data_IF_021436686035
#
_entry.id   IF_021436686035
#
_cell.length_a   1.000
_cell.length_b   1.000
_cell.length_c   1.000
_cell.angle_alpha   90.00
_cell.angle_beta   90.00
_cell.angle_gamma   90.00
#
_symmetry.space_group_name_H-M   'P 1'
#
loop_
_entity.id
_entity.type
_entity.pdbx_description
1 polymer ?
#
# COMPACT_ATOMS: atom_id res chain seq x y z
N UNK A 1 32.31 15.89 -12.06
CA UNK A 1 31.63 16.40 -11.27
C UNK A 1 31.56 16.02 -9.44
N UNK A 2 31.13 15.89 -8.55
CA UNK A 2 31.56 15.25 -7.69
C UNK A 2 30.27 14.53 -7.35
N UNK A 3 30.25 13.18 -6.71
CA UNK A 3 29.14 12.39 -6.17
C UNK A 3 28.16 13.33 -5.18
N UNK A 4 28.25 14.08 -4.64
CA UNK A 4 27.83 14.98 -3.47
C UNK A 4 27.02 16.08 -4.61
N UNK A 5 27.37 16.78 -5.58
CA UNK A 5 26.72 17.43 -6.21
C UNK A 5 25.73 16.82 -6.89
N UNK A 6 25.82 15.63 -7.87
CA UNK A 6 25.62 14.68 -8.42
C UNK A 6 23.91 14.43 -7.18
N UNK A 7 24.21 14.15 -6.22
CA UNK A 7 22.70 13.77 -5.62
C UNK A 7 21.97 14.84 -4.72
N UNK A 8 22.80 15.78 -4.71
CA UNK A 8 21.94 17.22 -4.40
C UNK A 8 21.13 18.05 -5.96
N UNK A 9 21.73 17.17 -7.14
CA UNK A 9 21.10 17.68 -8.26
C UNK A 9 20.14 17.11 -8.32
N UNK A 10 20.37 15.46 -8.47
CA UNK A 10 18.81 14.63 -8.44
C UNK A 10 17.76 14.94 -7.59
N UNK A 11 18.02 15.13 -6.57
CA UNK A 11 17.16 15.02 -5.22
C UNK A 11 16.42 16.56 -5.62
N UNK A 12 17.09 17.70 -5.78
CA UNK A 12 16.23 19.25 -6.40
C UNK A 12 15.22 18.96 -7.36
N UNK A 13 15.79 17.64 -8.90
CA UNK A 13 15.43 17.57 -9.94
C UNK A 13 14.09 16.87 -9.34
N UNK A 14 14.01 15.85 -8.56
CA UNK A 14 12.73 15.18 -8.47
C UNK A 14 11.99 16.26 -7.78
N UNK A 15 12.29 16.62 -6.69
CA UNK A 15 11.31 17.48 -5.97
C UNK A 15 11.03 18.62 -6.61
N UNK A 16 11.20 19.37 -7.91
CA UNK A 16 10.59 20.44 -8.79
C UNK A 16 9.65 19.17 -9.67
N UNK A 17 9.99 18.15 -9.76
CA UNK A 17 9.23 17.63 -10.82
C UNK A 17 8.12 16.79 -10.15
N UNK A 18 8.27 16.74 -8.91
CA UNK A 18 7.28 16.14 -8.17
C UNK A 18 5.94 17.42 -7.27
N UNK A 19 6.83 18.53 -7.42
CA UNK A 19 6.01 19.48 -7.15
C UNK A 19 4.81 19.49 -8.38
N UNK A 20 5.07 19.80 -9.34
CA UNK A 20 4.16 19.68 -10.62
C UNK A 20 3.07 18.74 -10.67
N UNK A 21 3.00 17.98 -9.71
CA UNK A 21 2.15 16.75 -9.91
C UNK A 21 0.62 16.94 -9.64
N UNK A 22 -0.40 15.95 -10.65
CA UNK A 22 -1.72 16.67 -9.74
C UNK A 22 -1.79 16.45 -7.95
N UNK A 23 -2.76 16.78 -7.33
CA UNK A 23 -2.91 16.58 -5.80
C UNK A 23 -3.63 15.19 -5.75
N UNK A 24 -4.56 14.56 -6.77
CA UNK A 24 -5.19 12.83 -6.34
C UNK A 24 -3.66 12.78 -6.79
N UNK A 25 -3.09 12.44 -7.25
CA UNK A 25 -2.12 11.89 -7.56
C UNK A 25 -1.04 11.32 -6.05
N UNK A 26 -0.71 12.83 -5.35
CA UNK A 26 -0.04 12.81 -4.42
C UNK A 26 -1.00 12.66 -3.42
N UNK A 27 -1.97 12.29 -3.19
CA UNK A 27 -2.71 11.55 -2.05
C UNK A 27 -2.79 9.72 -2.73
N UNK A 28 -2.40 9.17 -3.68
CA UNK A 28 -2.20 7.93 -4.28
C UNK A 28 -0.98 7.67 -3.34
N UNK A 29 0.00 8.65 -3.94
CA UNK A 29 1.25 8.46 -3.19
C UNK A 29 1.30 8.25 -1.72
N UNK A 30 0.57 9.50 -0.88
CA UNK A 30 0.75 9.33 0.70
C UNK A 30 0.21 8.04 0.90
N UNK A 31 -0.76 7.20 0.35
CA UNK A 31 -1.73 5.86 0.61
C UNK A 31 -0.80 5.04 0.50
N UNK A 32 -0.05 5.26 -0.74
CA UNK A 32 1.29 4.03 -0.70
C UNK A 32 2.02 4.17 0.01
N UNK A 33 2.60 4.68 0.39
CA UNK A 33 4.06 4.92 0.93
C UNK A 33 3.24 4.75 2.83
N UNK A 34 2.80 5.34 3.17
CA UNK A 34 2.25 5.03 4.85
C UNK A 34 1.60 3.78 4.82
N UNK A 35 0.76 2.62 3.87
CA UNK A 35 0.51 1.46 3.74
C UNK A 35 1.85 0.99 3.80
N UNK A 36 2.92 1.25 2.76
CA UNK A 36 3.99 0.23 2.93
C UNK A 36 4.98 0.57 4.45
N UNK A 37 4.86 1.46 5.14
CA UNK A 37 5.19 1.72 6.35
C UNK A 37 4.36 1.05 7.50
N UNK A 38 3.43 0.96 7.12
CA UNK A 38 2.30 0.03 8.06
C UNK A 38 2.96 -1.75 8.08
N UNK A 39 2.95 -1.75 7.04
CA UNK A 39 3.56 -3.09 6.20
C UNK A 39 4.52 -3.73 7.01
N UNK A 40 5.61 -2.76 7.04
CA UNK A 40 7.28 -2.79 7.60
C UNK A 40 6.72 -2.99 9.06
N UNK A 41 5.98 -2.36 9.62
CA UNK A 41 5.79 -1.81 11.23
C UNK A 41 4.70 -3.60 11.78
N UNK A 42 3.89 -3.53 11.22
CA UNK A 42 3.42 -5.40 11.70
C UNK A 42 4.20 -6.10 11.00
N UNK A 43 4.98 -6.45 9.84
CA UNK A 43 6.02 -7.24 9.73
C UNK A 43 7.47 -7.54 11.08
N UNK A 44 7.72 -6.32 11.59
CA UNK A 44 8.67 -6.32 12.73
C UNK A 44 8.04 -6.90 13.64
N UNK A 45 6.86 -6.44 13.80
CA UNK A 45 6.31 -6.14 14.99
C UNK A 45 5.52 -8.26 14.90
N UNK A 46 5.31 -8.72 13.89
CA UNK A 46 4.93 -10.66 14.08
C UNK A 46 6.05 -11.03 14.54
N UNK A 47 7.64 -10.67 13.95
CA UNK A 47 8.60 -11.19 13.95
C UNK A 47 8.87 -11.23 15.28
N UNK A 48 8.89 -9.74 15.95
CA UNK A 48 9.69 -9.79 17.29
C UNK A 48 8.62 -10.33 18.27
N UNK A 49 7.38 -10.79 17.96
CA UNK A 49 6.04 -11.15 18.71
C UNK A 49 6.55 -12.68 18.93
N UNK A 50 7.46 -13.93 18.17
CA UNK A 50 7.46 -15.00 17.76
C UNK A 50 6.33 -16.05 17.80
N UNK A 51 5.16 -15.35 17.28
CA UNK A 51 3.83 -15.84 17.30
C UNK A 51 3.14 -15.39 15.91
N UNK A 52 3.65 -16.65 15.00
CA UNK A 52 3.45 -17.20 13.29
C UNK A 52 1.81 -17.31 13.70
N UNK A 53 1.05 -16.42 13.90
CA UNK A 53 -0.47 -17.21 13.62
C UNK A 53 -1.16 -16.71 12.28
N UNK A 54 -1.99 -17.35 11.56
CA UNK A 54 -2.37 -16.95 10.45
C UNK A 54 -3.44 -15.66 10.33
N UNK A 55 -4.03 -14.82 11.25
CA UNK A 55 -4.36 -13.63 11.40
C UNK A 55 -3.49 -12.36 11.54
N UNK A 56 -2.19 -12.81 12.13
CA UNK A 56 -1.45 -11.67 12.03
C UNK A 56 -0.48 -11.89 10.83
N UNK A 57 -0.38 -12.55 10.21
CA UNK A 57 -0.06 -12.77 8.44
C UNK A 57 -1.22 -11.81 7.51
N UNK A 58 -2.10 -12.30 7.50
CA UNK A 58 -2.54 -11.66 7.07
C UNK A 58 -3.07 -9.86 6.90
N UNK A 59 -3.44 -9.77 8.61
CA UNK A 59 -3.15 -8.15 8.94
C UNK A 59 -1.25 -7.81 8.33
N UNK A 60 -0.53 -8.65 8.46
CA UNK A 60 0.72 -7.80 8.25
C UNK A 60 0.33 -7.94 6.10
N UNK A 61 0.28 -8.72 5.52
CA UNK A 61 0.11 -8.33 4.04
C UNK A 61 -0.93 -7.55 3.78
N UNK A 62 -2.15 -7.43 4.47
CA UNK A 62 -3.08 -6.15 4.34
C UNK A 62 -2.74 -4.62 3.53
N UNK A 63 -1.75 -4.01 4.37
CA UNK A 63 -1.08 -2.68 4.20
C UNK A 63 -0.53 -2.99 3.10
N UNK A 64 0.32 -4.08 2.81
CA UNK A 64 1.24 -4.33 1.35
C UNK A 64 0.31 -4.21 0.08
N UNK A 65 -0.74 -4.84 0.21
CA UNK A 65 -1.77 -5.02 -0.56
C UNK A 65 -2.22 -3.64 -0.88
N UNK A 66 -2.71 -2.57 0.02
CA UNK A 66 -3.24 -1.50 0.06
C UNK A 66 -2.21 -0.53 -0.79
N UNK A 67 -0.87 -0.81 -0.40
CA UNK A 67 0.33 0.33 -0.88
C UNK A 67 0.34 -0.21 -2.26
N UNK A 68 0.33 -1.46 -2.65
CA UNK A 68 0.71 -2.11 -3.84
C UNK A 68 -0.54 -1.43 -5.22
N UNK A 69 -1.76 -1.21 -4.84
CA UNK A 69 -2.92 -0.70 -5.14
C UNK A 69 -2.85 0.53 -5.56
N UNK A 70 -2.52 1.35 -4.72
CA UNK A 70 -2.42 2.68 -4.55
C UNK A 70 -1.52 3.41 -5.93
N UNK A 71 -0.33 2.62 -5.91
CA UNK A 71 0.95 2.47 -6.86
C UNK A 71 0.37 1.83 -8.23
N UNK A 72 -0.29 0.84 -8.59
CA UNK A 72 -0.52 0.65 -9.80
C UNK A 72 -1.77 1.07 -10.22
N UNK A 73 -2.96 2.13 -9.32
CA UNK A 73 -3.53 2.96 -9.88
C UNK A 73 -3.21 4.22 -10.50
N UNK A 74 -2.07 4.44 -9.35
CA UNK A 74 -1.53 5.80 -10.09
C UNK A 74 -0.80 5.35 -11.26
N UNK A 75 0.26 4.40 -11.86
CA UNK A 75 0.61 3.89 -13.15
C UNK A 75 -0.44 3.94 -14.19
N UNK A 76 -1.51 3.41 -13.88
CA UNK A 76 -2.79 2.91 -14.78
C UNK A 76 -3.51 4.46 -15.07
N UNK A 77 -3.50 5.28 -14.54
CA UNK A 77 -4.22 6.98 -14.40
C UNK A 77 -3.42 7.63 -15.15
N UNK A 78 -2.10 7.38 -15.23
CA UNK A 78 -0.93 7.90 -16.22
C UNK A 78 -0.91 7.54 -17.41
N UNK A 79 -1.39 6.29 -17.84
CA UNK A 79 -1.19 5.06 -19.09
C UNK A 79 -2.88 4.95 -19.21
N UNK A 80 -3.69 5.38 -18.59
CA UNK A 80 -5.11 5.33 -19.62
C UNK A 80 -5.89 5.66 -18.27
N UNK A 81 -6.17 6.63 -17.62
CA UNK A 81 -7.06 7.60 -16.90
C UNK A 81 -8.45 7.25 -16.91
N UNK A 82 -9.35 6.46 -18.29
CA UNK A 82 -10.87 6.36 -18.39
C UNK A 82 -10.72 4.68 -17.46
N UNK A 83 -9.78 3.87 -17.56
CA UNK A 83 -9.78 2.35 -16.85
C UNK A 83 -9.71 2.70 -15.22
N UNK A 84 -9.26 4.53 -14.67
CA UNK A 84 -8.92 4.09 -13.30
C UNK A 84 -10.28 3.51 -12.46
N UNK A 85 -11.59 3.98 -12.36
CA UNK A 85 -12.66 4.16 -11.94
C UNK A 85 -13.05 2.35 -11.74
N UNK A 86 -12.94 1.56 -12.56
CA UNK A 86 -13.05 0.07 -12.81
C UNK A 86 -12.02 -0.21 -11.86
N UNK A 87 -10.69 -0.51 -12.05
CA UNK A 87 -10.20 -0.85 -11.43
C UNK A 87 -10.09 -0.39 -10.17
N UNK A 88 -10.26 0.80 -9.52
CA UNK A 88 -10.93 0.74 -7.99
C UNK A 88 -11.97 0.71 -7.48
N UNK A 89 -13.14 0.49 -8.24
CA UNK A 89 -13.95 -0.47 -7.97
C UNK A 89 -13.49 -2.29 -7.88
N UNK A 90 -12.75 -2.78 -8.65
CA UNK A 90 -12.40 -4.12 -8.84
C UNK A 90 -11.32 -4.30 -7.31
N UNK A 91 -10.76 -3.24 -6.94
CA UNK A 91 -10.14 -3.09 -5.65
C UNK A 91 -10.47 -3.27 -4.83
N UNK A 92 -11.45 -2.05 -4.47
CA UNK A 92 -12.65 -2.34 -3.30
C UNK A 92 -12.92 -3.63 -3.02
N UNK A 93 -13.61 -4.29 -3.94
CA UNK A 93 -14.38 -5.52 -4.06
C UNK A 93 -13.18 -6.69 -3.65
N UNK A 94 -12.20 -6.83 -3.90
CA UNK A 94 -11.19 -7.66 -3.78
C UNK A 94 -10.44 -7.63 -2.30
N UNK A 95 -10.46 -6.34 -1.49
CA UNK A 95 -10.10 -5.56 0.02
C UNK A 95 -11.30 -6.33 0.59
N UNK A 96 -12.80 -5.75 -0.09
CA UNK A 96 -13.85 -6.32 0.81
C UNK A 96 -14.41 -7.82 1.32
N UNK A 97 -13.67 -8.41 -0.22
CA UNK A 97 -13.99 -10.01 0.48
C UNK A 97 -12.71 -10.86 0.90
N UNK A 98 -11.76 -10.13 1.20
CA UNK A 98 -10.45 -10.41 2.03
C UNK A 98 -10.88 -10.05 3.57
N UNK A 99 -11.48 -9.28 3.62
CA UNK A 99 -11.76 -8.22 4.94
C UNK A 99 -12.78 -9.26 5.41
N UNK A 100 -14.12 -9.73 5.00
CA UNK A 100 -15.15 -10.74 5.17
C UNK A 100 -14.62 -12.07 4.75
N UNK A 101 -13.73 -12.45 4.98
CA UNK A 101 -13.06 -14.00 5.08
C UNK A 101 -12.55 -13.61 6.37
N UNK A 102 -11.53 -12.42 6.42
CA UNK A 102 -10.98 -12.41 7.91
C UNK A 102 -11.75 -12.43 8.78
N UNK A 103 -12.73 -12.05 8.81
CA UNK A 103 -13.85 -12.14 9.84
C UNK A 103 -14.36 -13.03 10.17
N UNK A 104 -15.31 -14.01 8.77
CA UNK A 104 -15.34 -15.35 9.32
C UNK A 104 -14.39 -16.32 10.03
N UNK A 105 -13.23 -16.29 9.60
CA UNK A 105 -12.07 -17.16 10.17
C UNK A 105 -11.80 -16.75 11.84
N UNK A 106 -11.60 -15.43 11.63
CA UNK A 106 -11.97 -15.31 13.17
C UNK A 106 -13.68 -15.39 14.19
N UNK A 107 -14.25 -14.76 13.68
CA UNK A 107 -15.42 -15.46 14.22
C UNK A 107 -15.53 -17.21 14.66
N UNK A 108 -15.56 -17.91 13.40
CA UNK A 108 -14.95 -19.76 13.36
C UNK A 108 -13.64 -19.94 14.89
N UNK A 109 -13.13 -19.09 14.76
CA UNK A 109 -11.07 -19.44 15.75
C UNK A 109 -12.51 -19.16 17.09
N UNK A 110 -13.09 -17.92 17.35
CA UNK A 110 -13.89 -17.43 18.76
C UNK A 110 -14.96 -18.30 19.35
N UNK A 111 -15.33 -19.22 17.95
CA UNK A 111 -16.38 -19.99 18.45
C UNK A 111 -16.01 -21.50 18.26
N UNK A 112 -15.15 -21.50 18.04
CA UNK A 112 -14.20 -23.36 18.54
C UNK A 112 -13.41 -23.41 19.73
N UNK A 113 -12.69 -22.18 19.77
CA UNK A 113 -12.12 -21.86 21.15
C UNK A 113 -12.54 -21.66 22.25
#
# INVERSE_FOLDING_TARGET
>A
MSVRQTIRDTLSNIRKEYGKIEFSDKILDLISITSFALFIVSLVTVFLSGKINPINVVFTLYPLVVSGIAAATRMRKRENPESVPKLFKEWLWIIGTITVISLIIIIIAVIIA
#
